data_IF_183705804976
#
_entry.id   IF_183705804976
#
_cell.length_a   1.000
_cell.length_b   1.000
_cell.length_c   1.000
_cell.angle_alpha   90.00
_cell.angle_beta   90.00
_cell.angle_gamma   90.00
#
_symmetry.space_group_name_H-M   'P 1'
#
loop_
_entity.id
_entity.type
_entity.pdbx_description
1 polymer ?
#
# COMPACT_ATOMS: atom_id res chain seq x y z
N UNK A 1 23.97 5.56 13.17
CA UNK A 1 22.88 6.00 12.87
C UNK A 1 21.88 5.38 11.54
N UNK A 2 20.82 5.89 11.73
CA UNK A 2 20.07 5.06 10.25
C UNK A 2 19.95 6.28 9.18
N UNK A 3 20.14 5.54 8.06
CA UNK A 3 19.67 6.12 6.88
C UNK A 3 18.21 6.07 6.18
N UNK A 4 17.35 5.09 6.70
CA UNK A 4 16.28 5.02 6.21
C UNK A 4 15.35 4.07 7.21
N UNK A 5 14.43 4.48 7.21
CA UNK A 5 13.12 4.03 8.38
C UNK A 5 12.08 2.85 7.25
N UNK A 6 12.24 1.57 7.34
CA UNK A 6 11.51 0.97 6.53
C UNK A 6 10.07 0.26 7.38
N UNK A 7 8.81 -0.07 6.89
CA UNK A 7 7.93 -0.63 7.32
C UNK A 7 7.33 -1.93 5.99
N UNK A 8 6.75 -3.08 6.65
CA UNK A 8 6.17 -4.22 5.78
C UNK A 8 4.62 -3.87 5.56
N UNK A 9 4.05 -5.16 5.18
CA UNK A 9 2.88 -5.07 4.42
C UNK A 9 1.59 -5.28 5.34
N UNK A 10 2.21 -5.46 6.68
CA UNK A 10 0.88 -4.86 8.17
C UNK A 10 0.10 -3.69 8.26
N UNK A 11 -1.03 -3.65 7.66
CA UNK A 11 -1.82 -2.36 8.09
C UNK A 11 -3.03 -3.02 8.86
N UNK A 12 -4.28 -3.14 8.33
CA UNK A 12 -5.03 -4.22 9.21
C UNK A 12 -5.10 -5.43 8.55
N UNK A 13 -5.51 -6.15 9.75
CA UNK A 13 -5.42 -7.69 9.40
C UNK A 13 -6.25 -7.97 8.25
N UNK A 14 -5.43 -9.16 7.73
CA UNK A 14 -6.07 -9.79 6.88
C UNK A 14 -7.81 -10.17 6.90
N UNK A 15 -8.55 -9.86 5.78
CA UNK A 15 -9.77 -10.22 6.12
C UNK A 15 -9.71 -11.73 6.25
N UNK A 16 -10.50 -12.34 7.57
CA UNK A 16 -11.44 -13.37 7.64
C UNK A 16 -12.77 -13.49 7.29
N UNK A 17 -12.52 -14.81 6.58
CA UNK A 17 -13.91 -14.90 6.51
C UNK A 17 -15.38 -14.94 6.97
N UNK A 18 -16.49 -13.81 6.54
CA UNK A 18 -17.45 -13.85 8.28
C UNK A 18 -17.36 -13.30 9.07
N UNK A 19 -15.61 -12.76 9.64
CA UNK A 19 -15.41 -11.94 10.45
C UNK A 19 -15.28 -10.19 10.11
N UNK A 20 -15.78 -9.40 10.69
CA UNK A 20 -15.58 -8.07 10.64
C UNK A 20 -14.78 -7.12 11.78
N UNK A 21 -13.22 -6.55 11.44
CA UNK A 21 -13.13 -5.54 12.05
C UNK A 21 -13.47 -5.09 12.86
N UNK A 22 -13.43 -4.70 14.72
CA UNK A 22 -14.12 -4.23 15.50
C UNK A 22 -13.75 -2.56 16.03
N UNK A 23 -14.46 -2.30 14.51
CA UNK A 23 -14.01 -0.64 15.04
C UNK A 23 -14.87 0.24 14.39
N UNK A 24 -16.03 -0.33 14.37
CA UNK A 24 -17.38 0.43 13.70
C UNK A 24 -17.28 1.74 14.94
N UNK A 25 -17.41 1.54 16.33
CA UNK A 25 -17.39 2.50 17.70
C UNK A 25 -16.23 3.29 17.14
N UNK A 26 -14.94 3.41 16.52
CA UNK A 26 -13.97 4.08 16.59
C UNK A 26 -14.29 5.20 15.61
N UNK A 27 -14.78 4.40 14.24
CA UNK A 27 -15.66 4.75 12.72
C UNK A 27 -16.71 6.20 13.28
N UNK A 28 -17.59 5.35 13.70
CA UNK A 28 -18.85 6.43 14.56
C UNK A 28 -18.04 7.65 14.93
N UNK A 29 -17.38 7.38 15.97
CA UNK A 29 -16.67 8.34 16.87
C UNK A 29 -16.30 9.90 16.17
N UNK A 30 -14.98 9.41 15.03
CA UNK A 30 -14.47 10.01 14.61
C UNK A 30 -14.01 10.13 13.25
N UNK A 31 -15.05 9.58 12.53
CA UNK A 31 -15.39 10.29 10.87
C UNK A 31 -16.05 11.34 10.46
N UNK A 32 -16.88 11.42 11.63
CA UNK A 32 -17.35 13.41 11.96
C UNK A 32 -18.30 13.47 10.40
N UNK A 33 -18.37 12.38 10.20
CA UNK A 33 -18.99 12.66 8.48
C UNK A 33 -18.56 12.54 7.79
N UNK A 34 -16.93 12.82 7.13
CA UNK A 34 -16.43 13.11 6.17
C UNK A 34 -16.60 11.60 5.34
N UNK A 35 -16.48 10.48 5.97
CA UNK A 35 -16.80 9.40 4.62
C UNK A 35 -17.78 8.67 4.90
N UNK A 36 -18.31 8.35 3.80
CA UNK A 36 -19.50 7.56 3.61
C UNK A 36 -20.12 6.20 3.61
N UNK A 37 -18.27 5.61 3.69
CA UNK A 37 -18.20 3.91 4.23
C UNK A 37 -16.75 3.87 5.05
N UNK A 38 -17.13 3.15 5.47
CA UNK A 38 -16.49 2.96 6.66
C UNK A 38 -14.76 2.23 6.13
N UNK A 39 -14.54 1.34 4.93
CA UNK A 39 -13.79 1.57 3.96
C UNK A 39 -12.62 2.86 3.74
N UNK A 40 -13.12 3.49 3.00
CA UNK A 40 -12.31 4.49 2.85
C UNK A 40 -11.77 5.52 3.92
N UNK A 41 -12.81 5.32 5.17
CA UNK A 41 -11.97 6.08 6.43
C UNK A 41 -10.90 5.11 7.01
N UNK A 42 -10.91 4.09 6.42
CA UNK A 42 -9.96 3.10 6.93
C UNK A 42 -8.78 3.33 6.42
N UNK A 43 -8.60 3.21 4.87
CA UNK A 43 -7.72 4.06 3.95
C UNK A 43 -6.85 5.07 4.43
N UNK A 44 -7.64 6.23 4.78
CA UNK A 44 -7.66 7.77 5.10
C UNK A 44 -7.03 7.19 6.24
N UNK A 45 -7.23 6.97 7.49
CA UNK A 45 -6.30 6.56 8.52
C UNK A 45 -5.25 6.05 8.36
N UNK A 46 -4.76 5.04 7.62
CA UNK A 46 -3.59 4.35 7.18
C UNK A 46 -2.21 5.84 6.65
N UNK A 47 -3.20 6.39 5.42
CA UNK A 47 -2.75 7.24 4.41
C UNK A 47 -2.60 8.81 5.48
N UNK A 48 -3.13 8.66 6.53
CA UNK A 48 -3.02 9.75 7.31
C UNK A 48 -1.40 9.46 8.48
N UNK A 49 -1.33 8.24 9.05
CA UNK A 49 -0.22 7.77 9.50
C UNK A 49 0.95 7.90 8.50
N UNK A 50 0.80 7.37 7.42
CA UNK A 50 1.79 7.41 6.55
C UNK A 50 2.46 8.75 6.09
N UNK A 51 1.83 9.11 5.87
CA UNK A 51 1.95 11.04 5.26
C UNK A 51 2.86 11.19 7.15
N UNK A 52 2.03 11.60 8.33
CA UNK A 52 2.74 11.64 9.55
C UNK A 52 3.97 11.29 9.89
N UNK A 53 4.41 10.14 10.05
CA UNK A 53 5.47 9.71 9.76
C UNK A 53 6.62 9.98 8.92
N UNK A 54 6.02 10.23 7.33
CA UNK A 54 7.45 10.80 6.81
C UNK A 54 7.80 12.66 7.04
N UNK A 55 6.17 12.65 7.60
CA UNK A 55 6.34 14.30 7.71
C UNK A 55 7.56 14.53 9.45
N UNK A 56 7.00 13.74 10.08
CA UNK A 56 8.12 13.91 11.54
C UNK A 56 9.73 12.88 10.86
N UNK A 57 9.81 12.11 10.17
CA UNK A 57 11.14 11.75 9.71
C UNK A 57 11.65 13.18 9.32
N UNK A 58 11.65 13.61 8.32
CA UNK A 58 11.86 14.90 7.56
C UNK A 58 12.19 16.32 8.51
N UNK A 59 10.84 16.34 9.60
CA UNK A 59 11.11 17.30 10.30
C UNK A 59 12.98 16.78 11.42
N UNK A 60 13.04 15.83 11.97
CA UNK A 60 14.36 15.51 12.29
C UNK A 60 14.92 14.95 11.61
N UNK A 61 15.13 14.80 10.76
CA UNK A 61 16.18 13.82 9.65
C UNK A 61 16.15 14.13 8.46
N UNK A 62 15.97 15.45 7.57
CA UNK A 62 15.44 15.32 6.51
C UNK A 62 16.22 14.67 5.36
N UNK A 63 17.61 13.80 5.33
CA UNK A 63 18.12 12.97 4.60
C UNK A 63 17.55 11.04 5.12
N UNK A 64 16.78 11.18 6.02
CA UNK A 64 16.35 10.06 6.23
C UNK A 64 15.16 9.63 5.35
N UNK A 65 15.45 8.43 4.71
CA UNK A 65 14.44 7.72 3.70
C UNK A 65 13.28 7.49 4.60
N UNK A 66 11.89 6.96 4.20
CA UNK A 66 11.01 6.74 4.02
C UNK A 66 10.42 5.58 3.22
N UNK A 67 10.05 4.40 3.67
CA UNK A 67 9.66 3.69 2.49
C UNK A 67 8.80 2.45 3.07
N UNK A 68 8.21 1.83 2.44
CA UNK A 68 7.23 0.75 2.36
C UNK A 68 7.29 -0.69 1.32
N UNK A 69 7.50 -1.96 1.91
CA UNK A 69 7.22 -2.65 1.40
C UNK A 69 5.20 -3.29 1.12
N UNK A 70 4.79 -2.77 0.35
CA UNK A 70 3.60 -3.66 0.45
C UNK A 70 3.19 -5.09 -0.27
N UNK A 71 2.08 -5.72 -0.25
CA UNK A 71 2.03 -6.59 -1.08
C UNK A 71 1.99 -6.20 -2.32
N UNK A 72 2.00 -7.22 -3.32
CA UNK A 72 2.02 -7.54 -4.39
C UNK A 72 1.63 -6.73 -5.95
N UNK A 73 0.12 -6.53 -5.19
CA UNK A 73 -0.80 -5.96 -5.95
C UNK A 73 -1.79 -5.34 -5.49
N UNK A 74 -1.77 -4.19 -5.64
CA UNK A 74 -2.60 -2.55 -5.13
C UNK A 74 -4.11 -2.89 -5.22
N UNK A 75 -4.77 -3.44 -6.64
CA UNK A 75 -5.91 -3.37 -7.15
C UNK A 75 -6.17 -4.13 -8.22
N UNK A 76 -6.55 -5.67 -8.47
CA UNK A 76 -6.89 -5.94 -9.32
C UNK A 76 -7.63 -5.60 -10.60
N UNK A 77 -7.56 -5.66 -11.71
CA UNK A 77 -7.91 -4.81 -13.05
C UNK A 77 -9.45 -5.11 -13.19
N UNK A 78 -10.17 -6.28 -12.41
CA UNK A 78 -11.50 -6.43 -12.46
C UNK A 78 -12.09 -5.72 -11.31
N UNK A 79 -11.44 -5.10 -10.19
CA UNK A 79 -11.94 -4.33 -9.22
C UNK A 79 -11.55 -2.47 -9.87
N UNK A 80 -10.56 -2.28 -10.55
CA UNK A 80 -10.25 -0.94 -10.72
C UNK A 80 -9.82 -1.03 -12.31
N UNK A 81 -10.26 -0.68 -13.36
CA UNK A 81 -9.62 -0.55 -14.66
C UNK A 81 -8.17 0.16 -14.65
N UNK A 82 -7.45 0.58 -13.96
CA UNK A 82 -6.02 1.02 -14.03
C UNK A 82 -5.59 0.57 -13.09
N UNK A 83 -6.14 -0.99 -11.86
CA UNK A 83 -5.25 -1.80 -11.55
C UNK A 83 -4.48 -3.05 -12.29
N UNK A 84 -3.81 -3.48 -11.79
CA UNK A 84 -2.84 -4.79 -12.37
C UNK A 84 -3.87 -6.26 -13.24
N UNK A 85 -3.53 -6.51 -14.17
CA UNK A 85 -4.04 -7.67 -14.57
C UNK A 85 -3.70 -8.78 -14.21
N UNK A 86 -4.34 -8.77 -12.89
CA UNK A 86 -4.37 -9.85 -11.97
C UNK A 86 -5.85 -10.42 -11.74
N UNK A 87 -5.67 -11.58 -11.00
CA UNK A 87 -6.58 -11.98 -10.06
C UNK A 87 -6.34 -12.60 -8.41
N UNK A 88 -5.89 -11.65 -8.16
CA UNK A 88 -4.90 -12.14 -6.58
C UNK A 88 -6.08 -12.12 -5.63
N UNK A 89 -5.82 -13.13 -4.61
CA UNK A 89 -6.83 -12.99 -3.33
C UNK A 89 -7.09 -11.71 -2.39
N UNK A 90 -5.32 -11.28 -2.23
CA UNK A 90 -5.29 -10.19 -1.28
C UNK A 90 -4.72 -8.79 -1.88
N UNK A 91 -5.40 -8.20 -1.76
CA UNK A 91 -4.67 -6.74 -2.60
C UNK A 91 -4.62 -5.60 -1.36
N UNK A 92 -3.95 -4.72 -1.90
CA UNK A 92 -3.26 -3.68 -0.45
C UNK A 92 -4.33 -2.65 -0.60
N UNK A 93 -5.34 -2.24 -1.68
CA UNK A 93 -6.58 -1.38 -1.50
C UNK A 93 -7.71 -1.88 -0.97
N UNK A 94 -7.92 -3.15 -1.05
CA UNK A 94 -9.71 -3.00 -0.76
C UNK A 94 -9.04 -4.17 0.27
N UNK A 95 -8.04 -4.99 0.62
CA UNK A 95 -8.31 -6.08 1.70
C UNK A 95 -7.38 -5.23 2.82
N UNK A 96 -6.54 -4.66 2.69
CA UNK A 96 -5.03 -4.17 3.95
C UNK A 96 -5.60 -2.63 4.15
N UNK A 97 -6.43 -1.85 3.31
CA UNK A 97 -6.75 -0.11 3.42
C UNK A 97 -5.44 0.20 3.38
N UNK A 98 -4.75 -0.24 2.81
CA UNK A 98 -2.95 0.04 2.17
C UNK A 98 -2.93 0.93 0.36
N UNK A 99 -3.57 1.94 0.39
CA UNK A 99 -3.39 3.05 -0.53
C UNK A 99 -1.95 3.33 -1.47
N UNK A 100 -1.14 2.04 -1.60
CA UNK A 100 0.07 2.89 -1.98
C UNK A 100 0.19 3.53 -3.21
N UNK A 101 -0.61 3.76 -4.13
CA UNK A 101 -1.00 4.68 -5.07
C UNK A 101 -1.41 5.93 -4.37
N UNK A 102 -2.35 5.96 -3.64
CA UNK A 102 -2.40 7.65 -3.19
C UNK A 102 -1.06 7.96 -2.10
N UNK A 103 0.06 7.09 -1.75
CA UNK A 103 1.42 7.16 -1.36
C UNK A 103 1.98 7.89 -2.17
N UNK A 104 2.50 6.89 -3.37
CA UNK A 104 3.19 7.17 -4.57
C UNK A 104 2.43 8.72 -5.08
N UNK A 105 1.53 8.96 -5.23
CA UNK A 105 0.80 10.10 -5.93
C UNK A 105 1.18 11.32 -5.16
N UNK A 106 0.39 11.40 -3.98
CA UNK A 106 1.02 12.77 -2.68
C UNK A 106 2.28 12.90 -2.06
N UNK A 107 3.48 11.82 -2.71
CA UNK A 107 4.84 11.66 -2.25
C UNK A 107 4.82 11.45 -0.43
N UNK A 108 4.30 10.27 0.01
CA UNK A 108 3.98 10.00 1.44
C UNK A 108 5.43 9.23 1.81
N UNK A 109 6.23 8.58 0.74
CA UNK A 109 7.15 7.90 0.77
C UNK A 109 8.45 8.13 0.19
N UNK A 110 9.70 8.13 0.39
CA UNK A 110 10.99 8.58 -0.52
C UNK A 110 11.18 6.93 -1.61
N UNK A 111 10.35 5.95 -1.30
CA UNK A 111 10.81 4.59 -1.54
C UNK A 111 9.49 3.43 -1.54
N UNK A 112 9.40 2.66 -2.60
CA UNK A 112 7.91 1.64 -2.41
C UNK A 112 8.96 0.14 -2.58
N UNK A 113 8.48 -0.99 -2.18
CA UNK A 113 9.10 -2.08 -2.42
C UNK A 113 8.33 -3.33 -2.42
N UNK A 114 7.30 -3.21 -3.56
CA UNK A 114 6.53 -4.22 -3.37
C UNK A 114 6.77 -5.75 -3.59
N UNK A 115 6.20 -6.54 -2.83
CA UNK A 115 6.52 -7.97 -2.68
C UNK A 115 5.66 -8.92 -4.28
N UNK A 116 6.49 -8.99 -5.20
CA UNK A 116 6.09 -9.33 -6.26
C UNK A 116 6.90 -11.15 -6.00
N UNK A 117 5.94 -12.13 -5.12
CA UNK A 117 6.94 -13.01 -4.61
C UNK A 117 6.56 -14.43 -5.02
N UNK A 118 5.79 -14.14 -6.51
CA UNK A 118 5.21 -14.92 -7.74
C UNK A 118 6.32 -15.49 -8.74
N UNK A 119 6.24 -16.66 -9.49
CA UNK A 119 7.34 -16.76 -10.52
C UNK A 119 6.34 -15.82 -12.02
N UNK A 120 7.19 -15.91 -13.08
CA UNK A 120 6.79 -15.22 -13.77
C UNK A 120 5.71 -16.34 -14.91
N UNK A 121 4.36 -15.88 -15.36
CA UNK A 121 3.57 -16.82 -15.84
C UNK A 121 2.35 -17.52 -14.94
N UNK A 122 2.90 -17.22 -13.22
CA UNK A 122 1.72 -17.36 -12.59
C UNK A 122 0.41 -16.56 -12.40
N UNK A 123 -0.68 -17.22 -13.30
CA UNK A 123 -1.89 -16.71 -13.92
C UNK A 123 -2.28 -15.52 -12.79
N UNK A 124 -2.57 -15.93 -11.76
CA UNK A 124 -3.43 -14.94 -10.56
C UNK A 124 -2.56 -13.33 -10.26
N UNK A 125 -0.96 -13.77 -10.33
CA UNK A 125 -0.51 -12.31 -9.75
C UNK A 125 1.08 -12.95 -10.87
N UNK A 126 1.27 -12.71 -12.23
CA UNK A 126 2.30 -13.12 -12.66
C UNK A 126 2.94 -11.68 -12.87
N UNK A 127 4.66 -12.34 -12.08
CA UNK A 127 6.04 -11.35 -11.69
C UNK A 127 5.98 -10.45 -13.27
N UNK A 128 5.83 -10.69 -13.79
CA UNK A 128 6.42 -9.69 -15.46
C UNK A 128 5.28 -8.39 -15.35
N UNK A 129 3.82 -8.95 -15.50
CA UNK A 129 2.83 -8.09 -14.96
C UNK A 129 3.21 -7.29 -14.32
N UNK A 130 3.36 -7.52 -12.47
CA UNK A 130 2.88 -6.99 -11.73
C UNK A 130 4.61 -5.62 -11.86
N UNK A 131 5.78 -6.72 -12.15
CA UNK A 131 6.95 -5.28 -12.06
C UNK A 131 6.40 -4.47 -13.40
N UNK A 132 5.88 -4.72 -14.61
CA UNK A 132 5.11 -3.78 -15.55
C UNK A 132 4.52 -2.81 -15.11
N UNK A 133 3.36 -3.14 -14.09
CA UNK A 133 2.62 -2.06 -13.06
C UNK A 133 3.36 -1.48 -12.53
N UNK A 134 3.70 -1.44 -11.47
CA UNK A 134 4.40 -1.33 -10.32
C UNK A 134 5.54 -0.32 -11.22
N UNK A 135 6.06 -0.30 -12.36
CA UNK A 135 7.18 0.75 -13.50
C UNK A 135 6.50 2.05 -13.43
N UNK A 136 5.03 1.52 -14.18
CA UNK A 136 4.15 2.23 -14.54
C UNK A 136 3.72 3.55 -13.40
N UNK A 137 3.10 2.75 -12.40
CA UNK A 137 3.36 3.35 -11.07
C UNK A 137 3.81 4.91 -10.50
N UNK A 138 5.11 4.61 -10.55
CA UNK A 138 6.33 5.22 -10.55
C UNK A 138 7.18 6.10 -11.27
N UNK A 139 6.17 5.58 -12.57
CA UNK A 139 7.00 6.76 -13.70
C UNK A 139 7.18 8.37 -13.57
N UNK A 140 8.16 8.42 -13.59
CA UNK A 140 7.71 10.59 -13.62
C UNK A 140 7.64 10.86 -12.44
N UNK A 141 7.63 9.63 -11.11
CA UNK A 141 7.22 10.25 -9.83
C UNK A 141 8.67 10.39 -9.12
N UNK A 142 9.29 11.56 -8.00
CA UNK A 142 9.87 11.26 -7.07
C UNK A 142 10.41 10.39 -6.13
N UNK A 143 9.88 8.69 -6.57
CA UNK A 143 9.93 8.38 -5.84
C UNK A 143 10.85 7.01 -6.27
N UNK A 144 11.57 6.50 -5.37
CA UNK A 144 12.36 4.92 -5.48
C UNK A 144 11.62 3.62 -5.71
N UNK A 145 11.37 2.96 -6.59
CA UNK A 145 10.93 1.86 -7.10
C UNK A 145 11.69 0.46 -6.59
N UNK A 146 11.89 -0.53 -5.79
CA UNK A 146 12.62 -1.92 -5.94
C UNK A 146 11.70 -3.06 -5.63
N UNK A 147 12.11 -3.87 -6.68
CA UNK A 147 10.89 -4.84 -6.68
C UNK A 147 11.31 -6.43 -4.84
N UNK A 148 10.77 -6.12 -4.13
CA UNK A 148 10.73 -7.55 -3.06
C UNK A 148 10.92 -8.51 -3.99
N UNK A 149 11.91 -9.62 -3.80
CA UNK A 149 12.27 -10.95 -4.29
C UNK A 149 11.68 -11.73 -3.32
N UNK A 150 11.36 -12.81 -3.14
CA UNK A 150 10.98 -14.02 -2.47
C UNK A 150 12.16 -15.06 -3.30
N UNK A 151 13.18 -15.04 -2.19
CA UNK A 151 14.39 -16.16 -2.14
C UNK A 151 14.40 -17.12 -1.57
N UNK A 152 13.63 -17.55 -0.62
CA UNK A 152 13.01 -18.10 0.64
C UNK A 152 12.57 -19.61 0.35
#
# INVERSE_FOLDING_TARGET
DIDALHMDDYFYPYKVAGEQFPDQKTYETYNNGRFTNIEDWRRDNVNELVRDLNTAIKQEKSYVKFGISPFGVWRNIADDPTGSNTTAGQRNYDDLYADTREWIQKGYIDYITPQIYWNIGFTPAAYDILVDWWVKETNNKPIHLYIGQAAY
#
